data_IF_217287396426
#
_entry.id   IF_217287396426
#
_cell.length_a   1.000
_cell.length_b   1.000
_cell.length_c   1.000
_cell.angle_alpha   90.00
_cell.angle_beta   90.00
_cell.angle_gamma   90.00
#
_symmetry.space_group_name_H-M   'P 1'
#
loop_
_entity.id
_entity.type
_entity.pdbx_description
1 polymer ?
#
# COMPACT_ATOMS: atom_id res chain seq x y z
N UNK A 1 18.11 7.42 -4.55
CA UNK A 1 18.21 7.33 -3.29
C UNK A 1 18.98 6.30 -3.11
N UNK A 2 19.77 5.99 -2.01
CA UNK A 2 20.20 4.74 -1.56
C UNK A 2 19.34 4.79 -0.26
N UNK A 3 18.53 3.89 -0.16
CA UNK A 3 17.84 3.34 0.83
C UNK A 3 18.07 2.56 1.77
N UNK A 4 18.06 3.69 3.07
CA UNK A 4 18.55 2.63 4.27
C UNK A 4 17.21 2.06 5.17
N UNK A 5 17.74 1.27 6.36
CA UNK A 5 16.72 0.54 7.17
C UNK A 5 15.70 1.73 7.76
N UNK A 6 16.36 2.51 8.18
CA UNK A 6 15.63 3.82 8.78
C UNK A 6 14.24 4.23 7.59
N UNK A 7 14.56 4.46 6.33
CA UNK A 7 13.74 4.63 4.98
C UNK A 7 12.38 4.03 5.35
N UNK A 8 12.47 2.16 5.50
CA UNK A 8 11.67 1.58 5.58
C UNK A 8 10.57 1.92 6.90
N UNK A 9 11.44 2.08 8.39
CA UNK A 9 10.89 2.28 9.87
C UNK A 9 9.31 3.19 9.61
N UNK A 10 10.27 4.58 8.91
CA UNK A 10 9.38 5.40 8.16
C UNK A 10 7.88 5.29 7.43
N UNK A 11 8.35 4.53 6.15
CA UNK A 11 7.05 3.99 5.59
C UNK A 11 6.51 3.00 6.40
N UNK A 12 6.54 2.54 6.79
CA UNK A 12 5.89 1.34 8.12
C UNK A 12 5.05 2.13 9.19
N UNK A 13 5.67 3.58 9.84
CA UNK A 13 4.94 3.95 10.49
C UNK A 13 3.76 5.19 10.12
N UNK A 14 4.07 5.21 9.15
CA UNK A 14 3.30 5.92 8.05
C UNK A 14 1.89 5.76 7.89
N UNK A 15 0.71 6.40 7.69
CA UNK A 15 -0.37 6.05 7.04
C UNK A 15 -0.16 4.98 5.62
N UNK A 16 0.34 5.99 4.50
CA UNK A 16 0.64 5.24 3.41
C UNK A 16 2.26 5.93 3.04
N UNK A 17 2.38 5.88 1.50
CA UNK A 17 3.81 6.40 1.35
C UNK A 17 3.82 5.91 -0.65
N UNK A 18 4.08 6.38 -1.26
CA UNK A 18 4.57 6.83 -2.49
C UNK A 18 5.72 7.45 -2.76
N UNK A 19 6.78 6.66 -3.83
CA UNK A 19 7.90 7.32 -4.33
C UNK A 19 7.83 7.95 -5.61
N UNK A 20 8.57 9.53 -5.70
CA UNK A 20 8.33 9.87 -7.07
C UNK A 20 8.84 9.42 -7.54
N UNK A 21 8.35 9.45 -9.32
CA UNK A 21 9.33 8.59 -10.66
C UNK A 21 10.78 9.18 -11.11
N UNK A 22 10.84 10.76 -10.39
CA UNK A 22 12.00 11.26 -10.43
C UNK A 22 13.32 11.05 -8.94
N UNK A 23 12.70 10.08 -8.51
CA UNK A 23 13.67 9.42 -7.31
C UNK A 23 13.98 10.80 -6.22
N UNK A 24 13.24 11.64 -5.86
CA UNK A 24 13.63 13.06 -5.35
C UNK A 24 13.15 12.46 -3.89
N UNK A 25 12.72 11.83 -3.38
CA UNK A 25 12.33 11.22 -2.13
C UNK A 25 11.84 10.10 -1.66
N UNK A 26 11.03 10.08 -0.82
CA UNK A 26 9.79 9.31 -0.77
C UNK A 26 8.55 10.01 0.00
N UNK A 27 7.04 9.99 -0.46
CA UNK A 27 5.99 11.22 0.00
C UNK A 27 5.88 9.84 1.00
N UNK A 28 5.78 10.73 2.07
CA UNK A 28 4.98 9.91 3.74
C UNK A 28 3.75 10.65 4.16
N UNK A 29 2.79 9.90 4.22
CA UNK A 29 1.66 10.27 4.96
C UNK A 29 1.04 10.08 5.80
N UNK A 30 0.70 10.66 7.42
CA UNK A 30 0.65 10.25 8.02
C UNK A 30 -0.29 11.38 8.88
N UNK A 31 -0.79 10.46 9.87
CA UNK A 31 -2.32 11.33 10.49
C UNK A 31 -1.29 12.05 11.85
N UNK A 32 -1.86 13.51 12.01
CA UNK A 32 -1.33 14.04 13.05
C UNK A 32 -2.60 15.09 13.50
N UNK A 33 -3.10 14.75 14.43
CA UNK A 33 -4.27 15.48 15.64
C UNK A 33 -5.55 15.83 14.86
N UNK A 34 -5.93 14.58 13.98
CA UNK A 34 -6.98 14.43 12.81
C UNK A 34 -6.74 14.97 11.73
N UNK A 35 -5.40 15.54 11.69
CA UNK A 35 -5.06 16.24 9.99
C UNK A 35 -4.31 14.96 9.17
N UNK A 36 -4.47 15.15 7.74
CA UNK A 36 -3.67 14.25 6.95
C UNK A 36 -2.73 14.68 6.28
N UNK A 37 -1.44 14.46 6.40
CA UNK A 37 -0.01 15.65 6.57
C UNK A 37 0.43 14.71 5.41
N UNK A 38 1.39 14.89 3.91
CA UNK A 38 2.07 14.49 3.25
C UNK A 38 3.47 15.33 3.56
N UNK A 39 4.40 14.85 3.72
CA UNK A 39 5.76 14.76 3.82
C UNK A 39 6.98 14.59 3.11
N UNK A 40 7.79 14.89 2.34
CA UNK A 40 8.50 14.85 1.23
C UNK A 40 9.64 14.81 2.07
N UNK A 41 10.05 12.98 1.99
CA UNK A 41 11.80 12.65 3.32
C UNK A 41 12.76 12.17 2.00
N UNK A 42 13.78 13.09 1.98
CA UNK A 42 14.71 13.05 1.64
C UNK A 42 15.77 12.12 1.68
N UNK A 43 16.04 11.32 2.81
CA UNK A 43 16.55 10.36 3.50
C UNK A 43 17.52 10.98 4.34
N UNK A 44 17.10 11.99 4.78
CA UNK A 44 18.19 13.02 5.69
C UNK A 44 17.41 13.51 6.61
N UNK A 45 16.41 14.69 5.85
CA UNK A 45 15.57 15.66 6.75
C UNK A 45 14.32 15.21 5.37
N UNK A 46 12.95 15.88 6.22
CA UNK A 46 11.93 16.55 5.74
C UNK A 46 12.26 17.62 4.77
N UNK A 47 12.24 17.72 3.52
CA UNK A 47 12.09 18.98 2.75
C UNK A 47 10.78 19.54 2.27
N UNK A 48 9.59 19.20 2.35
CA UNK A 48 8.25 20.02 2.45
C UNK A 48 7.26 18.88 2.91
N UNK A 49 6.37 19.73 3.52
CA UNK A 49 5.41 19.52 4.21
C UNK A 49 3.45 20.20 3.71
N UNK A 50 2.90 19.54 3.19
CA UNK A 50 1.69 19.68 2.62
C UNK A 50 0.52 19.19 3.44
N UNK A 51 -0.65 20.28 3.81
CA UNK A 51 -2.24 19.62 4.06
C UNK A 51 -2.78 18.99 3.17
N UNK A 52 -3.74 17.87 3.31
CA UNK A 52 -4.33 16.86 2.76
C UNK A 52 -5.67 17.49 3.17
N UNK A 53 -5.53 16.77 4.46
CA UNK A 53 -7.78 16.91 4.82
C UNK A 53 -7.40 17.21 6.20
N UNK A 54 -8.68 17.59 6.64
CA UNK A 54 -8.74 17.83 8.10
C UNK A 54 -10.13 16.75 8.31
N UNK A 55 -10.20 16.63 9.56
CA UNK A 55 -11.65 16.10 10.44
C UNK A 55 -11.62 13.98 9.39
N UNK A 56 -9.94 13.53 9.26
CA UNK A 56 -9.69 11.89 9.02
C UNK A 56 -9.64 11.32 10.22
N UNK A 57 -10.21 9.97 10.16
CA UNK A 57 -10.09 8.88 10.81
C UNK A 57 -8.89 9.01 11.89
N UNK A 58 -8.84 8.76 13.55
CA UNK A 58 -7.18 8.70 13.41
C UNK A 58 -7.09 7.46 13.33
N UNK A 59 -5.78 7.45 13.18
CA UNK A 59 -4.79 6.36 12.67
C UNK A 59 -5.52 6.02 11.52
N UNK A 60 -5.77 6.84 10.50
CA UNK A 60 -6.63 6.54 9.28
C UNK A 60 -5.69 5.53 8.48
N UNK A 61 -6.31 4.23 7.62
CA UNK A 61 -5.90 3.56 6.82
C UNK A 61 -5.50 4.48 5.91
N UNK A 62 -4.50 4.70 4.54
CA UNK A 62 -4.60 5.28 3.74
C UNK A 62 -3.69 4.72 2.53
N UNK A 63 -4.35 4.96 0.99
CA UNK A 63 -3.55 4.85 0.35
C UNK A 63 -2.94 6.01 -0.72
N UNK A 64 -1.85 5.75 -0.92
CA UNK A 64 -1.15 6.51 -1.57
C UNK A 64 -0.92 5.67 -3.44
N UNK A 65 -2.16 6.25 -4.39
CA UNK A 65 -1.36 6.22 -5.53
C UNK A 65 -0.86 7.01 -6.70
N UNK A 66 0.16 7.13 -7.44
CA UNK A 66 1.00 7.76 -8.13
C UNK A 66 1.57 7.19 -9.32
N UNK A 67 1.41 8.06 -9.44
CA UNK A 67 1.90 7.67 -11.45
C UNK A 67 2.54 8.89 -12.00
N UNK A 68 3.00 9.05 -13.27
CA UNK A 68 3.72 10.57 -13.95
C UNK A 68 2.70 11.23 -14.38
N UNK A 69 1.15 11.14 -14.44
CA UNK A 69 0.68 12.44 -14.41
C UNK A 69 -0.58 12.53 -13.20
N UNK A 70 -0.53 11.50 -12.32
CA UNK A 70 -1.25 11.88 -11.33
C UNK A 70 -0.76 11.09 -9.46
N UNK A 71 -1.40 12.27 -8.72
CA UNK A 71 -1.18 11.47 -7.11
C UNK A 71 -2.99 11.91 -6.61
N UNK A 72 -2.33 10.83 -5.91
CA UNK A 72 -4.36 10.41 -5.39
C UNK A 72 -4.05 9.70 -3.72
N UNK A 73 -4.80 10.01 -2.86
CA UNK A 73 -4.84 9.71 -1.26
C UNK A 73 -6.05 9.28 -1.15
N UNK A 74 -6.40 7.93 -0.91
CA UNK A 74 -7.65 7.62 -0.25
C UNK A 74 -7.55 7.26 1.25
N UNK A 75 -8.47 7.98 2.38
CA UNK A 75 -8.58 7.88 3.60
C UNK A 75 -9.43 7.47 4.16
N UNK A 76 -9.91 7.76 5.54
CA UNK A 76 -10.84 7.82 5.99
C UNK A 76 -11.38 8.55 6.67
N UNK A 77 -12.53 9.27 6.43
CA UNK A 77 -12.66 10.59 7.41
C UNK A 77 -13.44 10.02 9.11
N UNK A 78 -13.32 10.74 10.35
CA UNK A 78 -13.85 10.22 11.16
C UNK A 78 -15.51 9.70 11.41
N UNK A 79 -15.91 9.50 10.45
CA UNK A 79 -17.07 8.90 10.06
C UNK A 79 -16.92 7.74 9.64
N UNK A 80 -16.14 7.21 9.65
CA UNK A 80 -15.31 5.79 8.25
C UNK A 80 -15.91 6.26 7.10
N UNK A 81 -15.85 6.77 6.65
CA UNK A 81 -16.27 6.74 4.91
C UNK A 81 -15.05 6.86 4.26
N UNK A 82 -15.30 6.54 2.99
CA UNK A 82 -13.82 6.18 2.12
C UNK A 82 -14.07 7.78 1.76
N UNK A 83 -12.63 8.22 1.33
CA UNK A 83 -12.42 9.76 0.96
C UNK A 83 -11.52 9.94 -0.12
N UNK A 84 -11.30 10.67 -1.00
CA UNK A 84 -10.45 10.87 -1.84
C UNK A 84 -9.97 12.26 -2.28
N UNK A 85 -8.58 12.64 -2.41
CA UNK A 85 -8.04 13.58 -2.89
C UNK A 85 -7.11 13.45 -4.05
N UNK A 86 -6.82 14.94 -4.64
CA UNK A 86 -6.03 14.41 -5.64
C UNK A 86 -4.84 15.70 -5.77
N UNK A 87 -3.99 15.76 -6.25
CA UNK A 87 -2.82 16.85 -6.20
C UNK A 87 -3.09 17.68 -6.89
N UNK A 88 -3.39 18.89 -6.80
CA UNK A 88 -3.29 19.47 -7.97
C UNK A 88 -1.78 21.11 -8.17
N UNK A 89 -1.21 19.88 -9.51
CA UNK A 89 0.43 20.46 -9.22
C UNK A 89 0.39 22.24 -10.02
N UNK A 90 -0.64 23.24 -10.20
CA UNK A 90 -0.60 24.09 -10.73
C UNK A 90 -0.99 24.82 -9.51
N UNK A 91 -1.47 24.47 -8.46
CA UNK A 91 -2.25 25.60 -7.01
C UNK A 91 -0.79 24.98 -6.22
N UNK A 92 -0.41 23.66 -6.44
CA UNK A 92 0.55 23.15 -5.14
C UNK A 92 -0.40 22.25 -3.77
N UNK A 93 -1.51 22.06 -4.22
CA UNK A 93 -2.64 21.84 -2.83
C UNK A 93 -2.79 20.48 -3.05
N UNK A 94 -3.67 20.27 -2.20
CA UNK A 94 -4.68 18.67 -2.68
C UNK A 94 -5.99 18.78 -2.64
N UNK A 95 -7.09 18.58 -3.27
CA UNK A 95 -7.95 18.81 -3.73
C UNK A 95 -9.18 17.70 -3.35
N UNK A 96 -10.04 18.05 -3.14
CA UNK A 96 -11.14 17.16 -2.46
C UNK A 96 -11.89 16.28 -3.76
N UNK A 97 -12.19 14.70 -4.05
CA UNK A 97 -12.66 14.99 -5.31
C UNK A 97 -13.84 13.84 -4.54
N UNK A 98 -14.94 14.02 -5.69
CA UNK A 98 -16.39 13.80 -5.10
C UNK A 98 -16.50 12.32 -5.58
N UNK A 99 -16.20 10.97 -5.39
CA UNK A 99 -16.78 9.70 -5.05
C UNK A 99 -18.75 9.08 -5.58
N UNK A 100 -18.49 8.40 -6.48
CA UNK A 100 -19.89 8.11 -6.32
C UNK A 100 -20.96 9.30 -6.45
N UNK A 101 -20.77 10.58 -7.03
CA UNK A 101 -22.28 11.43 -6.98
C UNK A 101 -21.65 11.82 -5.49
N UNK A 102 -21.23 11.60 -4.77
CA UNK A 102 -20.83 12.55 -3.34
C UNK A 102 -21.34 12.08 -2.52
N UNK A 103 -22.49 10.08 -2.64
CA UNK A 103 -22.84 9.40 -1.93
C UNK A 103 -21.50 8.65 -0.93
N UNK A 104 -21.79 8.72 0.60
CA UNK A 104 -20.82 8.50 1.34
C UNK A 104 -20.35 6.64 1.27
N UNK A 105 -19.20 6.62 1.04
CA UNK A 105 -19.06 5.14 0.67
C UNK A 105 -18.76 4.22 2.31
N UNK A 106 -19.38 4.08 3.25
CA UNK A 106 -19.00 3.77 4.28
C UNK A 106 -17.96 2.66 4.48
N UNK A 107 -17.61 2.63 5.27
CA UNK A 107 -16.31 1.21 5.45
C UNK A 107 -16.54 1.12 7.02
N UNK A 108 -15.93 -0.47 6.97
CA UNK A 108 -15.34 -1.07 8.57
C UNK A 108 -14.95 -0.18 9.39
N UNK A 109 -14.85 0.03 10.41
CA UNK A 109 -14.07 1.02 11.49
C UNK A 109 -13.06 0.52 11.79
N UNK A 110 -12.68 -0.66 11.66
CA UNK A 110 -11.36 -1.46 11.52
C UNK A 110 -10.45 -1.74 10.08
N UNK A 111 -11.38 -1.80 8.97
CA UNK A 111 -10.85 -1.95 7.73
C UNK A 111 -9.16 -1.04 7.56
N UNK A 112 -8.94 -1.99 6.78
CA UNK A 112 -7.70 -1.24 6.54
C UNK A 112 -7.98 -1.37 4.35
N UNK A 113 -6.74 -0.19 4.53
CA UNK A 113 -7.13 0.04 2.35
C UNK A 113 -5.45 -0.23 1.98
N UNK A 114 -6.06 -0.67 0.94
CA UNK A 114 -4.84 -0.85 -0.14
C UNK A 114 -5.65 -0.69 -1.27
N UNK A 115 -4.59 -0.46 -2.66
CA UNK A 115 -4.90 -0.14 -3.57
C UNK A 115 -3.85 -0.33 -4.66
N UNK A 116 -4.15 -0.14 -6.07
CA UNK A 116 -3.08 -0.41 -7.08
C UNK A 116 -3.44 0.66 -8.01
N UNK A 117 -2.93 0.88 -9.01
CA UNK A 117 -2.86 1.44 -10.68
C UNK A 117 -3.24 0.19 -11.67
N UNK A 118 -4.78 0.15 -11.99
CA UNK A 118 -4.89 -0.55 -13.26
C UNK A 118 -5.69 0.28 -14.44
N UNK A 119 -4.12 -0.20 -15.62
CA UNK A 119 -4.68 0.89 -16.92
C UNK A 119 -4.47 2.11 -16.21
N UNK A 120 -5.75 3.39 -16.50
CA UNK A 120 -5.80 4.61 -16.29
C UNK A 120 -6.42 4.81 -15.09
N UNK A 121 -7.00 3.62 -14.36
CA UNK A 121 -8.09 3.60 -13.13
C UNK A 121 -7.26 3.29 -11.96
N UNK A 122 -8.33 3.73 -10.59
CA UNK A 122 -7.67 3.56 -9.41
C UNK A 122 -8.31 2.21 -8.63
N UNK A 123 -7.69 1.17 -8.25
CA UNK A 123 -8.21 0.04 -7.40
C UNK A 123 -8.11 0.42 -6.46
N UNK A 124 -9.20 0.26 -5.43
CA UNK A 124 -8.89 0.36 -3.79
C UNK A 124 -9.76 -0.74 -3.40
N UNK A 125 -9.24 -0.93 -2.39
CA UNK A 125 -9.39 -2.58 -1.48
C UNK A 125 -9.58 -2.18 -0.11
N UNK A 126 -11.06 -2.78 0.69
CA UNK A 126 -11.22 -2.10 2.06
C UNK A 126 -12.77 -3.65 2.56
N UNK A 127 -12.71 -2.88 3.78
CA UNK A 127 -13.53 -4.50 4.35
C UNK A 127 -14.66 -3.31 4.42
N UNK A 128 -16.42 -3.67 4.21
CA UNK A 128 -17.48 -3.02 4.21
C UNK A 128 -18.29 -3.18 5.50
N UNK A 129 -18.98 -2.13 5.84
CA UNK A 129 -19.62 -2.45 7.33
C UNK A 129 -20.04 -3.43 7.92
N UNK A 130 -20.30 -4.71 6.88
CA UNK A 130 -20.87 -6.11 7.24
C UNK A 130 -19.53 -6.94 7.18
N UNK A 131 -18.07 -6.18 7.41
CA UNK A 131 -17.15 -6.90 7.41
C UNK A 131 -16.13 -7.43 6.18
N UNK A 132 -17.17 -7.86 5.05
CA UNK A 132 -16.59 -8.25 3.94
C UNK A 132 -15.94 -7.32 3.23
N UNK A 133 -14.61 -7.70 2.24
CA UNK A 133 -13.67 -7.59 1.65
C UNK A 133 -14.59 -7.09 0.47
N UNK A 134 -13.85 -5.93 0.41
CA UNK A 134 -14.53 -5.53 -1.22
C UNK A 134 -13.91 -4.57 -1.87
N UNK A 135 -13.41 -4.41 -3.48
CA UNK A 135 -12.55 -3.73 -3.95
C UNK A 135 -13.61 -2.74 -5.11
N UNK A 136 -13.42 -1.95 -5.61
CA UNK A 136 -13.50 -0.74 -6.22
C UNK A 136 -13.05 -0.16 -7.16
N UNK A 137 -13.39 -0.20 -8.88
CA UNK A 137 -12.69 0.82 -9.46
C UNK A 137 -12.96 2.15 -9.66
N UNK A 138 -12.41 3.16 -9.35
CA UNK A 138 -12.27 4.42 -9.31
C UNK A 138 -11.72 5.42 -10.87
N UNK A 139 -13.06 5.73 -11.53
CA UNK A 139 -12.15 6.24 -12.62
C UNK A 139 -10.82 7.68 -12.29
N UNK A 140 -10.49 8.73 -13.06
CA UNK A 140 -10.07 9.36 -12.79
C UNK A 140 -10.87 10.46 -12.49
N UNK A 141 -12.50 10.63 -13.19
CA UNK A 141 -13.42 11.71 -13.02
C UNK A 141 -14.42 11.06 -11.25
N UNK A 142 -13.49 10.31 -10.51
CA UNK A 142 -14.28 10.14 -9.38
C UNK A 142 -15.20 8.66 -9.15
N UNK A 143 -15.30 8.72 -10.62
CA UNK A 143 -16.88 7.77 -10.69
C UNK A 143 -16.53 6.27 -9.98
N UNK A 144 -17.32 6.14 -9.59
CA UNK A 144 -16.87 4.30 -8.94
C UNK A 144 -17.65 3.29 -9.35
N UNK A 145 -16.80 2.23 -10.14
CA UNK A 145 -17.56 0.65 -10.09
C UNK A 145 -17.09 -0.02 -8.91
N UNK A 146 -18.28 -0.97 -8.75
CA UNK A 146 -17.73 -2.24 -7.65
C UNK A 146 -17.17 -3.38 -8.69
N UNK A 147 -16.33 -3.45 -7.85
CA UNK A 147 -15.02 -4.67 -8.46
C UNK A 147 -16.09 -6.27 -8.23
N UNK A 148 -16.19 -7.25 -8.67
CA UNK A 148 -16.98 -8.38 -8.43
C UNK A 148 -16.50 -8.90 -7.12
N UNK A 149 -17.89 -9.60 -6.18
CA UNK A 149 -17.71 -9.69 -4.50
C UNK A 149 -16.55 -10.76 -4.61
N UNK A 150 -15.49 -10.44 -3.37
CA UNK A 150 -15.22 -11.56 -2.11
C UNK A 150 -16.13 -12.52 -1.65
N UNK A 151 -16.04 -13.73 -1.16
CA UNK A 151 -16.51 -14.34 -0.35
C UNK A 151 -15.67 -14.16 1.57
N UNK A 152 -14.65 -12.77 0.98
CA UNK A 152 -13.99 -13.26 2.43
C UNK A 152 -14.54 -11.73 3.27
N UNK A 153 -14.53 -12.54 4.50
CA UNK A 153 -15.14 -11.95 5.34
C UNK A 153 -14.97 -12.23 6.77
N UNK A 154 -14.72 -10.77 7.68
CA UNK A 154 -14.34 -11.09 9.38
C UNK A 154 -14.89 -9.85 9.77
N UNK A 155 -15.08 -10.03 10.95
CA UNK A 155 -15.46 -9.18 11.77
C UNK A 155 -14.50 -8.76 12.61
N UNK A 156 -12.65 -8.77 12.79
CA UNK A 156 -11.29 -7.88 12.54
C UNK A 156 -11.35 -7.36 11.39
N UNK A 157 -9.81 -6.58 11.66
CA UNK A 157 -9.31 -6.03 10.46
C UNK A 157 -8.54 -6.99 9.51
N UNK A 158 -8.93 -7.55 8.46
CA UNK A 158 -7.95 -8.20 7.73
C UNK A 158 -6.79 -7.72 6.84
N UNK A 159 -5.52 -7.70 7.04
CA UNK A 159 -4.35 -7.43 6.34
C UNK A 159 -4.75 -7.67 5.04
N UNK A 160 -4.07 -6.51 4.06
CA UNK A 160 -4.29 -7.04 2.86
C UNK A 160 -3.29 -6.38 1.96
N UNK A 161 -3.23 -6.67 0.88
CA UNK A 161 -2.58 -5.41 -0.41
C UNK A 161 -3.00 -5.89 -1.54
N UNK A 162 -3.40 -4.77 -2.35
CA UNK A 162 -3.51 -5.29 -3.97
C UNK A 162 -2.54 -4.79 -4.53
N UNK A 163 -2.06 -5.58 -5.65
CA UNK A 163 -1.21 -4.95 -6.50
C UNK A 163 -1.53 -5.53 -8.09
N UNK A 164 -1.06 -5.16 -9.13
CA UNK A 164 -1.01 -5.31 -10.61
C UNK A 164 -0.16 -5.70 -11.29
N UNK A 165 -0.18 -7.34 -11.69
CA UNK A 165 0.27 -8.52 -12.04
C UNK A 165 1.48 -7.90 -13.24
N UNK A 166 2.37 -8.82 -13.49
CA UNK A 166 2.93 -8.47 -14.66
C UNK A 166 2.39 -8.50 -16.20
N UNK A 167 1.33 -9.74 -15.86
CA UNK A 167 0.20 -9.75 -17.00
C UNK A 167 -1.23 -8.75 -16.54
N UNK A 168 -0.93 -7.83 -15.80
CA UNK A 168 -2.05 -6.71 -16.00
C UNK A 168 -3.03 -7.59 -15.31
N UNK A 169 -3.02 -8.55 -14.87
CA UNK A 169 -4.15 -8.38 -13.65
C UNK A 169 -4.07 -8.43 -12.56
N UNK A 170 -5.18 -8.31 -11.65
CA UNK A 170 -5.29 -7.43 -10.51
C UNK A 170 -5.02 -8.90 -9.31
N UNK A 171 -4.30 -8.71 -8.21
CA UNK A 171 -3.83 -9.62 -7.68
C UNK A 171 -4.52 -8.79 -6.13
N UNK A 172 -4.53 -9.74 -5.04
CA UNK A 172 -4.43 -9.03 -3.74
C UNK A 172 -3.99 -10.39 -3.07
N UNK A 173 -2.99 -10.14 -1.90
CA UNK A 173 -3.02 -10.81 -1.02
C UNK A 173 -3.66 -10.28 0.04
N UNK A 174 -3.98 -11.28 1.14
CA UNK A 174 -4.40 -10.93 2.87
C UNK A 174 -4.30 -12.36 3.50
N UNK A 175 -4.13 -11.97 4.67
CA UNK A 175 -4.19 -12.47 5.74
C UNK A 175 -5.61 -12.39 6.29
N UNK A 176 -5.63 -14.92 6.38
CA UNK A 176 -6.95 -15.02 7.45
C UNK A 176 -7.25 -15.39 9.08
N UNK A 177 -8.30 -15.46 9.42
CA UNK A 177 -8.43 -15.88 10.80
C UNK A 177 -6.77 -17.08 10.96
N UNK A 178 -6.72 -17.68 10.48
CA UNK A 178 -5.82 -18.77 10.66
C UNK A 178 -4.06 -18.40 10.19
N UNK A 179 -4.09 -16.77 10.63
CA UNK A 179 -2.91 -16.06 9.86
C UNK A 179 -2.27 -16.86 8.80
N UNK A 180 -3.04 -17.32 7.47
CA UNK A 180 -2.49 -18.04 6.58
C UNK A 180 -2.56 -17.09 5.72
N UNK A 181 -1.24 -16.95 4.42
CA UNK A 181 -1.25 -15.66 3.35
C UNK A 181 -1.69 -16.49 2.00
N UNK A 182 -3.10 -15.41 1.80
CA UNK A 182 -3.91 -16.17 0.78
C UNK A 182 -3.34 -15.07 -0.82
N UNK A 183 -3.52 -15.79 -1.41
CA UNK A 183 -3.65 -14.96 -3.19
C UNK A 183 -4.76 -14.63 -3.86
N UNK A 184 -5.27 -13.99 -3.76
CA UNK A 184 -6.45 -14.19 -4.55
C UNK A 184 -6.25 -13.39 -6.08
N UNK A 185 -6.35 -13.88 -7.12
CA UNK A 185 -6.48 -13.22 -8.75
C UNK A 185 -7.63 -13.00 -9.31
N UNK A 186 -7.65 -11.71 -9.74
CA UNK A 186 -9.24 -11.84 -10.65
C UNK A 186 -8.33 -11.93 -12.16
N UNK A 187 -9.26 -13.47 -12.65
CA UNK A 187 -9.34 -13.33 -13.93
C UNK A 187 -10.64 -13.12 -14.35
N UNK A 188 -10.84 -11.79 -15.34
CA UNK A 188 -11.87 -11.59 -15.86
C UNK A 188 -13.13 -11.54 -14.46
N UNK A 189 -14.31 -11.96 -14.29
CA UNK A 189 -14.86 -11.31 -13.18
C UNK A 189 -15.19 -12.36 -12.38
N UNK A 190 -13.83 -13.37 -11.99
CA UNK A 190 -14.29 -14.28 -11.02
C UNK A 190 -12.85 -13.96 -10.36
N UNK A 191 -13.09 -14.27 -8.83
CA UNK A 191 -11.79 -14.59 -7.87
C UNK A 191 -11.07 -15.86 -7.96
N UNK A 192 -10.25 -16.09 -8.01
CA UNK A 192 -9.40 -17.61 -7.66
C UNK A 192 -8.43 -17.64 -6.77
N UNK A 193 -8.95 -17.97 -5.46
CA UNK A 193 -8.09 -17.55 -3.94
C UNK A 193 -7.19 -19.10 -3.95
N UNK A 194 -5.97 -18.96 -3.70
CA UNK A 194 -5.25 -19.86 -3.08
C UNK A 194 -4.67 -19.42 -2.15
N UNK A 195 -4.11 -20.75 -1.49
CA UNK A 195 -3.02 -20.10 0.10
C UNK A 195 -1.46 -20.51 -0.90
N UNK A 196 -0.87 -19.50 -0.17
CA UNK A 196 0.85 -19.55 -0.27
C UNK A 196 1.54 -20.39 0.74
N UNK A 197 1.64 -21.46 -0.05
CA UNK A 197 1.87 -22.58 0.77
C UNK A 197 3.48 -22.19 2.15
N UNK A 198 3.45 -22.80 3.30
CA UNK A 198 4.37 -22.50 4.20
C UNK A 198 4.44 -20.71 4.91
N UNK A 199 3.45 -20.04 3.82
CA UNK A 199 3.40 -18.77 4.35
C UNK A 199 2.05 -18.20 5.04
N UNK A 200 2.77 -18.41 6.16
CA UNK A 200 1.83 -18.08 7.62
C UNK A 200 1.80 -17.50 8.89
N UNK A 201 1.97 -16.75 9.56
CA UNK A 201 2.15 -15.91 10.90
C UNK A 201 1.87 -16.71 12.43
N UNK A 202 2.29 -18.06 12.59
CA UNK A 202 1.03 -19.09 13.87
C UNK A 202 1.15 -17.77 14.56
N UNK A 203 2.17 -17.04 15.61
CA UNK A 203 2.30 -16.43 16.57
C UNK A 203 2.17 -15.01 16.19
N UNK A 204 2.35 -14.73 14.91
CA UNK A 204 2.40 -12.83 14.72
C UNK A 204 1.23 -12.16 14.25
N UNK A 205 0.63 -11.58 15.15
CA UNK A 205 -0.61 -10.86 14.51
C UNK A 205 0.26 -9.61 13.47
N UNK A 206 -0.57 -9.88 12.15
CA UNK A 206 0.00 -8.84 11.29
C UNK A 206 -0.83 -7.61 11.09
N UNK A 207 -0.07 -6.28 10.65
CA UNK A 207 -1.14 -5.32 10.86
C UNK A 207 -1.04 -4.65 9.46
N UNK A 208 0.52 -4.76 8.54
CA UNK A 208 0.97 -3.92 7.30
C UNK A 208 1.46 -5.23 6.41
N UNK A 209 0.88 -5.36 5.12
CA UNK A 209 1.34 -6.16 4.16
C UNK A 209 2.02 -5.16 2.80
N UNK A 210 2.92 -5.80 2.43
CA UNK A 210 3.83 -4.83 1.29
C UNK A 210 4.35 -5.88 0.14
N UNK A 211 3.79 -5.62 -1.11
CA UNK A 211 4.83 -6.94 -2.01
C UNK A 211 5.63 -6.26 -2.71
N UNK A 212 7.04 -6.35 -2.68
CA UNK A 212 8.02 -5.68 -3.08
C UNK A 212 8.56 -6.20 -4.75
N UNK A 213 7.48 -6.18 -5.42
CA UNK A 213 8.07 -7.32 -7.05
C UNK A 213 6.42 -7.61 -7.44
N UNK A 214 6.20 -7.33 -8.57
CA UNK A 214 4.91 -7.48 -9.37
C UNK A 214 4.92 -9.08 -10.32
N UNK A 215 5.97 -9.63 -10.38
CA UNK A 215 6.10 -11.28 -10.89
C UNK A 215 5.08 -11.88 -9.63
N UNK A 216 4.23 -12.85 -9.92
CA UNK A 216 3.64 -13.32 -9.08
C UNK A 216 3.98 -14.60 -8.74
N UNK A 217 5.27 -15.18 -9.60
CA UNK A 217 5.96 -16.32 -9.55
C UNK A 217 7.50 -15.93 -8.61
N UNK A 218 7.50 -14.63 -8.12
CA UNK A 218 8.65 -14.77 -7.79
C UNK A 218 8.31 -12.90 -6.67
N UNK A 219 6.97 -13.54 -5.69
CA UNK A 219 6.30 -12.84 -4.84
C UNK A 219 7.50 -12.69 -3.24
N UNK A 220 7.82 -11.75 -3.28
CA UNK A 220 8.28 -10.84 -2.08
C UNK A 220 7.56 -10.49 -1.33
N UNK A 221 7.32 -10.61 -0.23
CA UNK A 221 5.99 -10.06 0.58
C UNK A 221 6.95 -9.15 2.01
N UNK A 222 6.28 -8.35 2.22
CA UNK A 222 7.15 -7.50 3.74
C UNK A 222 5.87 -7.81 4.66
N UNK A 223 6.06 -7.89 5.64
CA UNK A 223 4.80 -7.76 6.78
C UNK A 223 5.23 -7.28 7.92
N UNK A 224 4.14 -6.36 8.58
CA UNK A 224 4.87 -5.88 10.08
C UNK A 224 3.62 -6.39 11.11
N UNK A 225 4.03 -6.62 11.91
CA UNK A 225 3.35 -7.43 13.08
C UNK A 225 3.06 -6.24 14.33
N UNK A 226 1.79 -6.58 14.81
CA UNK A 226 1.69 -5.58 15.88
C UNK A 226 2.46 -5.21 16.83
N UNK A 227 3.73 -6.11 16.77
CA UNK A 227 4.61 -5.89 18.06
C UNK A 227 5.74 -5.26 17.51
N UNK A 228 5.71 -4.88 15.93
CA UNK A 228 6.39 -4.00 15.58
C UNK A 228 7.61 -5.09 14.99
N UNK A 229 7.59 -6.21 14.94
CA UNK A 229 8.35 -6.95 13.72
C UNK A 229 8.64 -7.07 12.37
N UNK A 230 9.38 -6.25 11.70
CA UNK A 230 9.26 -6.89 10.32
C UNK A 230 10.08 -7.85 9.81
N UNK A 231 8.71 -8.91 8.60
CA UNK A 231 9.01 -10.20 8.30
C UNK A 231 9.41 -9.88 7.31
N UNK A 232 10.08 -11.13 7.05
CA UNK A 232 10.03 -11.13 5.01
C UNK A 232 9.60 -12.68 4.37
N UNK A 233 8.86 -12.58 3.48
CA UNK A 233 8.44 -13.90 2.69
C UNK A 233 9.09 -14.02 1.74
N UNK A 234 9.48 -14.91 1.14
CA UNK A 234 9.92 -15.25 -0.19
C UNK A 234 8.74 -16.08 -0.99
N UNK A 235 8.98 -16.22 -2.49
CA UNK A 235 8.15 -16.75 -2.94
C UNK A 235 7.83 -18.56 -2.92
N UNK A 236 9.39 -19.29 -1.86
CA UNK A 236 8.73 -20.33 -1.37
C UNK A 236 8.05 -20.61 -0.45
N UNK A 237 7.68 -19.47 0.70
CA UNK A 237 6.69 -19.43 1.69
C UNK A 237 7.73 -19.40 3.27
N UNK A 238 9.36 -19.58 2.49
CA UNK A 238 10.31 -19.25 4.04
C UNK A 238 10.20 -18.35 4.34
N UNK A 239 10.47 -18.06 5.67
CA UNK A 239 10.65 -16.70 6.54
C UNK A 239 11.67 -15.94 6.76
N UNK A 240 11.99 -14.79 7.30
CA UNK A 240 12.99 -14.31 7.81
C UNK A 240 12.51 -13.30 8.70
N UNK A 241 12.81 -13.29 10.10
CA UNK A 241 12.85 -11.72 10.71
C UNK A 241 13.96 -10.92 10.43
N UNK A 242 13.44 -9.95 9.48
CA UNK A 242 14.63 -9.02 9.80
C UNK A 242 14.75 -8.07 10.49
N UNK A 243 13.98 -7.54 11.58
CA UNK A 243 14.40 -6.82 12.74
C UNK A 243 13.03 -6.41 13.41
N UNK A 244 12.95 -4.91 13.99
CA UNK A 244 11.72 -4.53 14.79
C UNK A 244 11.87 -2.87 14.28
N UNK A 245 10.84 -2.53 14.36
CA UNK A 245 10.32 -0.89 14.20
C UNK A 245 10.12 -0.66 15.41
N UNK A 246 10.89 0.05 16.50
CA UNK A 246 10.51 0.97 17.61
C UNK A 246 10.82 2.89 17.31
N UNK A 247 9.48 3.10 17.87
CA UNK A 247 9.83 4.60 17.90
C UNK A 247 10.35 5.12 16.69
N UNK A 248 9.97 4.36 15.50
CA UNK A 248 10.20 4.98 13.98
C UNK A 248 11.29 4.89 13.84
N UNK A 249 12.34 3.82 14.75
CA UNK A 249 13.51 3.62 13.87
C UNK A 249 12.97 1.95 14.10
N UNK A 250 14.63 1.38 12.84
CA UNK A 250 14.40 0.49 12.71
C UNK A 250 15.93 -0.51 13.38
N UNK A 251 15.67 -1.87 13.86
CA UNK A 251 16.44 -2.25 14.90
C UNK A 251 16.53 -3.61 14.09
N UNK A 252 17.85 -4.12 13.41
CA UNK A 252 17.59 -5.34 12.99
C UNK A 252 17.69 -5.81 13.64
N UNK A 253 17.49 -7.45 13.25
CA UNK A 253 17.68 -8.72 14.05
C UNK A 253 18.74 -9.16 14.54
N UNK A 254 19.86 -9.09 13.78
CA UNK A 254 21.17 -9.33 14.36
C UNK A 254 21.98 -9.86 12.91
N UNK A 255 21.89 -10.65 11.79
CA UNK A 255 23.03 -11.11 11.17
C UNK A 255 22.84 -9.60 10.00
N UNK A 256 24.02 -9.66 9.22
CA UNK A 256 24.59 -8.56 7.90
C UNK A 256 23.98 -9.89 7.07
N UNK A 257 23.42 -10.65 6.89
CA UNK A 257 22.49 -11.35 6.14
C UNK A 257 21.37 -10.29 5.92
N UNK A 258 20.67 -10.58 7.02
CA UNK A 258 19.23 -10.07 7.19
C UNK A 258 19.57 -8.49 6.84
N UNK A 259 20.00 -7.80 6.97
CA UNK A 259 20.27 -6.37 6.59
C UNK A 259 20.75 -6.47 4.88
N UNK A 260 21.56 -7.18 4.62
CA UNK A 260 21.56 -7.56 2.89
C UNK A 260 20.35 -7.73 1.88
N UNK A 261 19.66 -8.60 2.58
CA UNK A 261 18.62 -9.28 2.33
C UNK A 261 17.54 -8.23 2.18
N UNK A 262 17.41 -7.49 3.37
CA UNK A 262 16.10 -6.31 3.29
C UNK A 262 16.72 -5.19 2.67
N UNK A 263 18.28 -4.97 2.35
CA UNK A 263 18.48 -4.01 1.37
C UNK A 263 18.39 -4.44 -0.41
N UNK A 264 18.36 -5.64 -0.17
CA UNK A 264 17.90 -6.04 -1.70
C UNK A 264 16.52 -5.92 -1.97
N UNK A 265 15.90 -6.11 -0.92
CA UNK A 265 14.13 -6.60 -0.61
C UNK A 265 14.16 -4.98 -1.46
N UNK A 266 14.31 -3.86 -0.48
CA UNK A 266 14.18 -2.45 -0.69
C UNK A 266 14.73 -2.45 -2.11
N UNK A 267 15.95 -2.61 -2.63
CA UNK A 267 16.12 -2.15 -3.71
C UNK A 267 15.49 -2.25 -5.01
N UNK A 268 14.86 -3.64 -4.46
CA UNK A 268 13.92 -4.06 -5.95
C UNK A 268 12.25 -2.98 -5.73
N UNK A 269 11.67 -2.40 -4.29
CA UNK A 269 10.87 -1.81 -4.41
C UNK A 269 11.14 -0.86 -5.34
N UNK A 270 12.59 0.31 -4.40
CA UNK A 270 13.21 1.58 -4.90
C UNK A 270 13.16 1.39 -5.96
N UNK A 271 14.15 0.52 -6.84
CA UNK A 271 14.81 0.46 -8.20
C UNK A 271 13.83 0.25 -9.23
N UNK A 272 12.62 -0.02 -9.69
CA UNK A 272 11.90 -0.16 -10.78
C UNK A 272 11.03 0.83 -11.08
N UNK A 273 11.11 2.12 -9.71
CA UNK A 273 10.40 3.18 -10.28
C UNK A 273 11.52 4.16 -11.10
N UNK A 274 12.83 3.77 -11.27
CA UNK A 274 13.39 4.08 -12.02
C UNK A 274 13.63 3.55 -13.66
N UNK A 275 13.14 2.58 -13.51
CA UNK A 275 13.25 1.56 -14.68
C UNK A 275 12.55 2.12 -15.71
N UNK A 276 11.29 2.19 -15.37
CA UNK A 276 10.20 2.61 -16.32
C UNK A 276 10.63 3.81 -17.45
N UNK A 277 11.70 4.61 -16.77
CA UNK A 277 11.57 5.99 -17.39
C UNK A 277 12.73 5.51 -18.43
N UNK A 278 13.67 4.36 -18.46
CA UNK A 278 14.30 4.29 -19.69
C UNK A 278 13.16 3.96 -20.82
N UNK A 279 12.61 3.08 -20.72
CA UNK A 279 11.94 2.28 -21.61
C UNK A 279 10.75 3.10 -22.15
N UNK A 280 10.04 4.14 -21.35
CA UNK A 280 8.83 4.67 -21.94
C UNK A 280 9.86 5.84 -22.87
N UNK A 281 11.32 6.60 -22.59
CA UNK A 281 11.67 7.34 -23.74
C UNK A 281 12.35 6.85 -24.49
N UNK A 282 12.57 5.12 -24.71
CA UNK A 282 13.03 4.85 -26.02
C UNK A 282 11.88 4.71 -27.13
N UNK A 283 10.58 4.14 -26.65
CA UNK A 283 9.75 4.51 -27.00
C UNK A 283 9.01 5.59 -28.03
N UNK A 284 9.32 6.68 -27.25
CA UNK A 284 8.85 8.32 -27.89
C UNK A 284 10.10 8.89 -28.77
N UNK A 285 11.28 7.78 -29.10
CA UNK A 285 11.92 8.72 -29.77
C UNK A 285 12.02 7.62 -31.01
N UNK A 286 11.13 6.72 -31.14
CA UNK A 286 11.05 6.09 -32.47
C UNK A 286 9.96 6.52 -33.56
#
# INVERSE_FOLDING_TARGET
>A
MDVTLHDLALYFTAATGAMPPDGSGMYLVSEEDGDLIEKLWTGHEVREQVFIAADVKESTPAVYLLDEDSRRIFCLDAEHNLQCYEYDADEEEWNFVLLRDGESIPVHPKSRLSGCLLEDTQIVVFQDPSGRLRGMRVQPGGEVESLTPTSISSSSAIPHTAFVGDDESLHLLYIDSNNQVHHLTLSGNQWKDTIIPGAGFVNDKIIKLMVTGNDENALNILALSSTGQVLWINPEGQKAVLGKVERERFVAASSEECAVQFLVTMSKMFGKAIKKRKEGKDKMRK
#
